data_IF_771808848175
#
_entry.id   IF_771808848175
#
_cell.length_a   1.000
_cell.length_b   1.000
_cell.length_c   1.000
_cell.angle_alpha   90.00
_cell.angle_beta   90.00
_cell.angle_gamma   90.00
#
_symmetry.space_group_name_H-M   'P 1'
#
loop_
_entity.id
_entity.type
_entity.pdbx_description
1 polymer ?
#
# COMPACT_ATOMS: atom_id res chain seq x y z
N UNK A 1 -4.95 10.18 -2.55
CA UNK A 1 -3.74 10.55 -2.07
C UNK A 1 -4.29 10.77 -0.19
N UNK A 2 -5.17 11.52 -0.33
CA UNK A 2 -5.49 11.45 1.11
C UNK A 2 -6.04 10.45 2.15
N UNK A 3 -5.86 9.26 1.78
CA UNK A 3 -5.95 8.29 2.25
C UNK A 3 -4.91 7.60 3.44
N UNK A 4 -3.60 8.17 2.95
CA UNK A 4 -2.50 7.96 3.73
C UNK A 4 -2.02 7.77 5.54
N UNK A 5 -2.99 8.77 5.59
CA UNK A 5 -2.85 9.88 7.16
C UNK A 5 -4.06 8.77 7.35
N UNK A 6 -5.30 9.05 7.13
CA UNK A 6 -6.40 8.08 7.88
C UNK A 6 -5.67 6.55 8.16
N UNK A 7 -5.20 5.63 7.12
CA UNK A 7 -5.16 4.43 7.61
C UNK A 7 -3.69 4.27 8.39
N UNK A 8 -2.72 4.90 8.48
CA UNK A 8 -1.52 4.83 9.59
C UNK A 8 -2.56 5.25 10.70
N UNK A 9 -3.42 6.10 11.01
CA UNK A 9 -3.53 6.44 12.12
C UNK A 9 -5.05 5.25 12.97
N UNK A 10 -5.23 4.54 11.65
CA UNK A 10 -6.25 3.61 12.21
C UNK A 10 -5.28 2.08 12.58
N UNK A 11 -3.82 2.05 11.85
CA UNK A 11 -3.46 0.94 12.60
C UNK A 11 -2.48 1.45 13.78
N UNK A 12 -2.15 2.34 14.04
CA UNK A 12 -1.72 2.86 15.45
C UNK A 12 -2.63 3.00 16.49
N UNK A 13 -3.71 3.57 16.11
CA UNK A 13 -4.52 3.48 17.37
C UNK A 13 -5.59 2.42 17.73
N UNK A 14 -5.83 1.44 16.59
CA UNK A 14 -6.89 0.60 16.69
C UNK A 14 -6.35 -0.94 16.40
N UNK A 15 -5.43 -1.07 16.79
CA UNK A 15 -4.76 -2.70 16.62
C UNK A 15 -3.47 -2.29 17.66
N UNK A 16 -3.63 -3.38 18.62
CA UNK A 16 -2.57 -3.35 19.63
C UNK A 16 -2.15 -4.87 20.12
N UNK A 17 -0.89 -5.06 20.09
CA UNK A 17 -0.79 -6.27 20.52
C UNK A 17 -0.96 -7.07 21.69
N UNK A 18 -1.83 -6.70 22.05
CA UNK A 18 -2.80 -7.48 23.14
C UNK A 18 -3.59 -8.69 22.34
N UNK A 19 -4.38 -9.62 23.60
CA UNK A 19 -5.55 -10.56 23.20
C UNK A 19 -6.79 -9.89 22.68
N UNK A 20 -6.91 -8.67 23.03
CA UNK A 20 -7.97 -7.83 22.35
C UNK A 20 -7.63 -6.90 21.52
N UNK A 21 -6.60 -7.29 20.62
CA UNK A 21 -5.64 -6.35 19.63
C UNK A 21 -6.45 -5.95 18.66
N UNK A 22 -8.19 -6.15 17.97
CA UNK A 22 -8.40 -5.77 17.17
C UNK A 22 -9.68 -4.72 17.67
N UNK A 23 -9.89 -3.82 16.96
CA UNK A 23 -11.02 -2.57 16.95
C UNK A 23 -12.34 -3.47 16.80
N UNK A 24 -12.75 -4.52 16.80
CA UNK A 24 -13.67 -5.27 16.26
C UNK A 24 -13.46 -6.44 16.26
N UNK A 25 -14.63 -7.47 15.69
CA UNK A 25 -14.22 -9.11 15.02
C UNK A 25 -13.24 -9.32 14.25
N UNK A 26 -12.66 -10.43 14.27
CA UNK A 26 -12.01 -10.61 13.43
C UNK A 26 -12.36 -11.01 11.98
N UNK A 27 -13.60 -11.80 11.51
CA UNK A 27 -13.95 -11.52 10.31
C UNK A 27 -13.37 -12.67 9.23
N UNK A 28 -12.97 -13.73 9.75
CA UNK A 28 -12.47 -14.72 9.19
C UNK A 28 -10.74 -14.28 8.36
N UNK A 29 -10.15 -13.83 9.48
CA UNK A 29 -8.89 -13.53 8.98
C UNK A 29 -8.89 -11.92 8.37
N UNK A 30 -10.29 -11.25 7.67
CA UNK A 30 -10.37 -10.17 6.88
C UNK A 30 -9.78 -8.76 7.55
N UNK A 31 -9.55 -8.47 9.14
CA UNK A 31 -9.06 -7.76 9.87
C UNK A 31 -7.78 -7.96 9.84
N UNK A 32 -7.20 -9.37 10.16
CA UNK A 32 -5.46 -8.92 10.21
C UNK A 32 -4.86 -9.23 8.86
N UNK A 33 -5.91 -9.35 7.89
CA UNK A 33 -5.19 -8.94 6.17
C UNK A 33 -5.12 -7.39 5.69
N UNK A 34 -6.35 -6.74 6.30
CA UNK A 34 -6.35 -5.42 6.17
C UNK A 34 -5.23 -4.69 6.97
N UNK A 35 -4.37 -5.50 8.00
CA UNK A 35 -3.69 -4.66 8.54
C UNK A 35 -2.23 -5.28 7.90
N UNK A 36 -2.02 -6.22 8.11
CA UNK A 36 -0.95 -6.82 7.10
C UNK A 36 -0.75 -6.38 5.80
N UNK A 37 -1.45 -6.13 4.59
CA UNK A 37 -1.47 -5.44 3.28
C UNK A 37 -1.69 -3.79 3.70
N UNK A 38 -1.93 -3.09 4.22
CA UNK A 38 -2.48 -1.80 4.79
C UNK A 38 -0.52 -1.14 5.24
N UNK A 39 0.11 -2.56 6.18
CA UNK A 39 1.57 -2.43 6.37
C UNK A 39 2.51 -2.42 5.83
N UNK A 40 1.84 -3.01 4.43
CA UNK A 40 3.22 -3.27 3.29
C UNK A 40 3.35 -2.19 1.92
N UNK A 41 1.55 -1.18 2.30
CA UNK A 41 1.60 0.04 1.85
C UNK A 41 0.88 -0.37 0.42
N UNK A 42 0.15 -1.48 0.78
CA UNK A 42 -1.14 -1.60 -0.85
C UNK A 42 -2.16 -2.40 -0.10
N UNK A 43 -3.72 -2.49 -0.98
CA UNK A 43 -4.77 -3.29 -0.30
C UNK A 43 -5.51 -3.25 -1.36
N UNK A 44 -6.21 -4.71 -1.74
CA UNK A 44 -7.18 -4.76 -2.89
C UNK A 44 -8.58 -4.38 -2.34
N UNK A 45 -8.71 -3.19 -2.43
CA UNK A 45 -9.94 -2.61 -2.46
C UNK A 45 -11.25 -2.67 -3.08
N UNK A 46 -10.83 -3.42 -4.43
CA UNK A 46 -11.90 -3.67 -5.31
C UNK A 46 -11.89 -5.27 -5.44
N UNK A 47 -12.41 -6.27 -4.61
CA UNK A 47 -12.63 -7.67 -4.69
C UNK A 47 -12.93 -8.11 -6.44
N UNK A 48 -12.11 -8.65 -6.99
CA UNK A 48 -12.40 -9.25 -8.12
C UNK A 48 -11.51 -8.95 -9.33
N UNK A 49 -10.75 -7.29 -9.07
CA UNK A 49 -9.84 -6.89 -9.96
C UNK A 49 -8.55 -7.98 -9.49
N UNK A 50 -7.68 -7.37 -10.36
CA UNK A 50 -5.94 -7.36 -10.43
C UNK A 50 -5.25 -6.55 -10.02
N UNK A 51 -5.70 -5.58 -9.33
CA UNK A 51 -4.99 -4.15 -8.88
C UNK A 51 -5.57 -4.28 -7.10
N UNK A 52 -3.80 -3.78 -6.77
CA UNK A 52 -4.43 -3.10 -5.36
C UNK A 52 -3.79 -1.07 -5.34
N UNK A 53 -4.63 -0.83 -4.43
CA UNK A 53 -4.79 0.53 -4.20
C UNK A 53 -3.09 0.78 -3.53
N UNK A 54 -2.22 1.70 -3.61
CA UNK A 54 -1.38 1.82 -3.49
C UNK A 54 -1.66 3.29 -2.03
N UNK A 55 -1.26 2.36 -0.46
CA UNK A 55 -1.25 3.16 0.52
C UNK A 55 0.68 3.70 1.02
N UNK A 56 0.73 4.54 2.23
CA UNK A 56 1.53 4.34 2.81
C UNK A 56 2.20 3.55 3.54
N UNK A 57 3.42 2.39 3.37
CA UNK A 57 4.22 1.93 4.16
C UNK A 57 4.47 1.80 4.81
N UNK A 58 4.24 0.94 6.35
CA UNK A 58 4.38 1.01 8.01
C UNK A 58 5.71 1.16 8.02
N UNK A 59 6.43 0.21 7.34
CA UNK A 59 7.59 -0.53 7.81
C UNK A 59 8.68 0.47 6.35
N UNK A 60 10.12 0.52 6.96
CA UNK A 60 11.10 1.21 6.21
C UNK A 60 11.26 0.33 5.16
N UNK A 61 11.44 -1.32 5.32
CA UNK A 61 11.70 -2.31 4.10
C UNK A 61 10.82 -3.58 4.66
N UNK A 62 10.33 -3.93 3.58
CA UNK A 62 9.84 -5.68 3.73
C UNK A 62 10.11 -6.06 2.79
N UNK A 63 9.97 -6.94 3.22
CA UNK A 63 10.82 -8.87 1.60
C UNK A 63 9.61 -9.54 1.69
N UNK A 64 8.64 -9.55 0.97
CA UNK A 64 7.90 -10.98 0.58
C UNK A 64 8.81 -11.96 0.09
N UNK A 65 8.65 -13.34 -0.15
CA UNK A 65 9.11 -14.69 -0.41
C UNK A 65 7.50 -15.11 -0.94
N UNK A 66 7.57 -15.32 -2.44
CA UNK A 66 6.68 -15.83 -3.02
C UNK A 66 6.81 -17.14 -2.96
N UNK A 67 5.89 -18.05 -3.11
CA UNK A 67 6.20 -19.69 -3.67
C UNK A 67 6.99 -19.64 -4.64
N UNK A 68 6.38 -19.13 -5.91
CA UNK A 68 7.36 -19.28 -7.23
C UNK A 68 8.94 -18.80 -7.14
N UNK A 69 8.84 -19.07 -6.08
CA UNK A 69 10.72 -18.69 -5.50
C UNK A 69 11.03 -17.10 -5.99
N UNK A 70 10.41 -16.24 -6.44
CA UNK A 70 10.61 -14.52 -6.44
C UNK A 70 10.62 -14.44 -5.37
N UNK A 71 11.52 -12.58 -5.54
CA UNK A 71 11.15 -11.71 -4.00
C UNK A 71 10.63 -10.71 -4.10
N UNK A 72 9.98 -9.90 -3.39
CA UNK A 72 9.35 -8.78 -3.62
C UNK A 72 9.98 -7.70 -2.25
N UNK A 73 10.41 -6.79 -2.72
CA UNK A 73 11.22 -5.87 -1.88
C UNK A 73 10.36 -4.34 -2.05
N UNK A 74 10.04 -4.51 -1.36
CA UNK A 74 9.22 -2.61 -0.57
C UNK A 74 10.36 -1.97 0.15
N UNK A 75 10.34 -1.34 -0.24
CA UNK A 75 12.23 0.13 0.43
C UNK A 75 11.29 1.36 0.63
N UNK A 76 11.00 2.09 1.36
CA UNK A 76 10.26 3.26 1.97
C UNK A 76 11.51 3.80 3.27
N UNK A 77 13.14 3.35 3.34
CA UNK A 77 14.00 4.12 3.94
C UNK A 77 13.61 5.24 5.04
N UNK A 78 13.13 6.49 3.99
CA UNK A 78 13.19 7.58 4.94
C UNK A 78 11.57 8.34 5.15
N UNK A 79 10.55 6.70 5.47
CA UNK A 79 9.50 6.61 6.55
C UNK A 79 9.57 6.92 7.50
N UNK A 80 9.12 7.96 8.14
CA UNK A 80 8.98 7.99 9.45
C UNK A 80 7.95 8.71 10.00
N UNK A 81 7.34 8.62 11.29
CA UNK A 81 5.57 9.56 12.14
C UNK A 81 6.06 11.10 11.16
N UNK A 82 6.95 11.61 10.46
CA UNK A 82 6.74 12.84 10.03
C UNK A 82 6.37 12.94 8.29
N UNK A 83 7.20 11.88 7.94
CA UNK A 83 6.98 11.48 6.54
C UNK A 83 5.95 10.39 6.18
N UNK A 84 4.56 10.75 6.03
CA UNK A 84 3.91 9.92 6.19
C UNK A 84 3.03 9.81 4.18
N UNK A 85 3.46 10.50 3.84
CA UNK A 85 2.91 10.79 2.37
C UNK A 85 3.68 10.42 1.23
N UNK A 86 3.55 9.53 -0.02
CA UNK A 86 4.26 9.54 -1.10
C UNK A 86 4.53 10.53 -1.84
N UNK A 87 6.19 10.82 -1.78
CA UNK A 87 6.37 12.07 -2.99
C UNK A 87 6.65 11.42 -3.74
N UNK A 88 7.20 10.14 -4.61
CA UNK A 88 7.29 9.82 -5.62
C UNK A 88 7.49 8.02 -5.18
N UNK A 89 7.56 7.43 -6.50
CA UNK A 89 7.09 5.93 -6.50
C UNK A 89 8.43 5.17 -7.35
N UNK A 90 9.05 4.25 -7.36
CA UNK A 90 9.26 3.92 -8.21
C UNK A 90 9.46 2.33 -8.24
N UNK A 91 8.95 1.51 -9.55
CA UNK A 91 8.99 0.03 -9.54
C UNK A 91 9.97 -0.42 -10.48
N UNK A 92 10.78 -1.52 -9.98
CA UNK A 92 12.13 -2.02 -10.55
C UNK A 92 13.19 -0.53 -10.87
N UNK A 93 13.26 0.30 -10.18
CA UNK A 93 14.14 1.42 -11.07
C UNK A 93 13.02 2.52 -11.53
N UNK A 94 12.11 2.19 -12.53
CA UNK A 94 11.00 2.85 -13.31
C UNK A 94 10.31 3.86 -12.48
N UNK A 95 10.58 5.15 -12.93
CA UNK A 95 9.02 6.18 -12.30
C UNK A 95 7.74 5.28 -12.51
N UNK A 96 7.22 5.62 -11.37
CA UNK A 96 5.33 5.30 -11.67
C UNK A 96 4.64 6.23 -10.72
N UNK A 97 3.33 6.81 -11.90
CA UNK A 97 2.76 7.84 -10.98
C UNK A 97 1.17 7.15 -10.55
N UNK A 98 1.27 6.05 -11.23
CA UNK A 98 -0.12 5.22 -10.81
C UNK A 98 -0.14 5.05 -9.25
N UNK A 99 -1.51 5.43 -9.10
CA UNK A 99 -2.04 4.71 -7.74
C UNK A 99 -2.18 3.11 -7.36
N UNK A 100 -2.11 2.61 -8.34
CA UNK A 100 -2.14 0.63 -8.09
C UNK A 100 -0.99 0.59 -7.96
N UNK A 101 -0.81 -0.99 -8.51
CA UNK A 101 -0.22 -2.22 -8.77
C UNK A 101 -0.47 -3.46 -9.22
N UNK A 102 -0.28 -3.90 -10.11
CA UNK A 102 -0.93 -5.26 -10.41
C UNK A 102 -0.26 -6.28 -9.80
N UNK A 103 -1.28 -7.20 -9.68
CA UNK A 103 -0.98 -8.83 -9.29
C UNK A 103 -0.10 -9.51 -10.09
N UNK A 104 -0.04 -9.66 -11.32
CA UNK A 104 0.85 -9.83 -12.03
C UNK A 104 2.29 -9.27 -11.83
N UNK A 105 2.69 -8.15 -12.03
CA UNK A 105 3.62 -7.19 -11.72
C UNK A 105 4.35 -7.75 -10.23
N UNK A 106 3.55 -7.58 -9.39
CA UNK A 106 4.07 -8.23 -7.91
C UNK A 106 4.78 -9.64 -7.93
N UNK A 107 3.81 -10.59 -8.42
CA UNK A 107 4.62 -11.94 -8.86
C UNK A 107 5.51 -12.10 -9.19
N UNK A 108 5.84 -10.87 -10.07
CA UNK A 108 7.37 -11.20 -11.06
C UNK A 108 8.67 -10.95 -9.67
N UNK A 109 7.98 -9.86 -8.39
CA UNK A 109 8.95 -9.77 -7.63
C UNK A 109 10.00 -8.44 -8.24
N UNK A 110 11.02 -8.12 -7.72
CA UNK A 110 11.68 -7.10 -8.01
C UNK A 110 11.66 -6.23 -6.54
N UNK A 111 11.68 -4.55 -6.61
CA UNK A 111 11.58 -3.43 -5.75
C UNK A 111 10.88 -2.93 -6.22
N UNK A 112 9.99 -2.17 -5.19
CA UNK A 112 8.83 -0.90 -5.14
C UNK A 112 9.85 -0.48 -4.14
N UNK A 113 9.83 1.14 -4.58
CA UNK A 113 10.67 2.16 -3.82
C UNK A 113 9.54 3.47 -3.37
N UNK A 114 9.81 3.74 -2.41
CA UNK A 114 8.53 4.85 -2.16
C UNK A 114 9.77 5.89 -1.70
N UNK A 115 9.53 6.94 -1.46
CA UNK A 115 9.69 8.03 -1.69
C UNK A 115 8.95 8.56 -0.21
N UNK A 116 9.27 9.00 0.59
CA UNK A 116 8.37 9.42 1.63
C UNK A 116 8.32 10.71 2.29
N UNK A 117 7.50 11.70 1.99
CA UNK A 117 7.34 13.14 2.25
C UNK A 117 6.37 13.68 3.33
N UNK A 118 6.77 14.80 4.20
CA UNK A 118 5.64 15.33 5.32
C UNK A 118 4.84 16.01 4.35
N UNK A 119 4.50 16.21 3.26
CA UNK A 119 3.71 16.90 2.49
C UNK A 119 2.57 16.02 1.22
N UNK A 120 1.63 16.05 1.11
CA UNK A 120 0.81 15.16 -0.03
C UNK A 120 1.56 16.30 -1.33
N UNK A 121 1.93 14.85 -2.21
CA UNK A 121 2.08 15.60 -3.75
C UNK A 121 1.12 15.47 -4.53
N UNK A 122 0.16 16.70 -4.81
CA UNK A 122 -0.35 17.50 -5.44
C UNK A 122 -0.51 16.88 -6.78
N UNK A 123 0.74 16.17 -7.61
CA UNK A 123 1.15 16.52 -8.77
C UNK A 123 1.18 14.92 -9.45
N UNK A 124 1.26 13.75 -8.33
CA UNK A 124 1.35 12.81 -8.45
C UNK A 124 0.06 11.98 -9.15
N UNK A 125 0.17 11.00 -9.64
CA UNK A 125 -1.45 10.17 -9.61
C UNK A 125 -3.18 10.93 -10.02
N UNK A 126 -2.08 12.15 -10.68
CA UNK A 126 -3.80 13.19 -11.04
C UNK A 126 -4.25 12.82 -12.72
N UNK A 127 -3.60 12.09 -13.41
CA UNK A 127 -3.72 11.09 -14.78
C UNK A 127 -4.86 10.72 -14.36
N UNK A 128 -6.47 10.30 -15.53
CA UNK A 128 -7.24 9.17 -15.29
C UNK A 128 -6.40 7.83 -15.51
N UNK A 129 -5.23 7.50 -15.60
CA UNK A 129 -4.82 5.94 -16.59
C UNK A 129 -3.70 5.70 -15.05
N UNK A 130 -3.61 7.01 -13.63
CA UNK A 130 -3.59 6.63 -12.74
C UNK A 130 -4.09 5.99 -11.65
N UNK A 131 -5.48 6.35 -12.12
CA UNK A 131 -6.45 6.06 -10.79
C UNK A 131 -6.79 4.37 -11.15
N UNK A 132 -6.89 3.56 -9.72
CA UNK A 132 -7.61 2.18 -10.03
C UNK A 132 -8.85 1.92 -10.58
N UNK A 133 -8.84 0.96 -10.64
CA UNK A 133 -10.67 0.65 -11.30
C UNK A 133 -11.39 0.59 -10.74
N UNK A 134 -12.80 1.31 -10.75
CA UNK A 134 -14.22 1.97 -10.10
C UNK A 134 -14.88 1.67 -10.75
N UNK A 135 -16.58 0.80 -10.52
CA UNK A 135 -17.42 0.53 -10.78
C UNK A 135 -18.24 1.93 -11.20
N UNK A 136 -17.88 3.24 -10.88
CA UNK A 136 -18.19 4.22 -11.21
C UNK A 136 -17.97 4.72 -12.59
N UNK A 137 -17.04 4.00 -13.45
CA UNK A 137 -15.69 4.40 -14.74
C UNK A 137 -16.59 3.58 -15.35
N UNK A 138 -17.67 2.50 -15.21
CA UNK A 138 -18.13 1.36 -16.30
C UNK A 138 -19.61 2.28 -17.16
N UNK A 139 -18.85 2.82 -18.03
CA UNK A 139 -19.96 2.95 -18.87
C UNK A 139 -20.66 2.09 -19.59
#
# INVERSE_FOLDING_TARGET
LHDALPICQVMDRMYTPGPDGYCGDEDNGQTSAWYVFSALGFYPVCPGTDEYVIGAPLFKKATLHFENGNNLVIDAQNNSKENLYIESLRVNGQESTRNYLKHADLLQGGTIEFKMGSHPNLNRGINDDDAPYSFSKMK
#
